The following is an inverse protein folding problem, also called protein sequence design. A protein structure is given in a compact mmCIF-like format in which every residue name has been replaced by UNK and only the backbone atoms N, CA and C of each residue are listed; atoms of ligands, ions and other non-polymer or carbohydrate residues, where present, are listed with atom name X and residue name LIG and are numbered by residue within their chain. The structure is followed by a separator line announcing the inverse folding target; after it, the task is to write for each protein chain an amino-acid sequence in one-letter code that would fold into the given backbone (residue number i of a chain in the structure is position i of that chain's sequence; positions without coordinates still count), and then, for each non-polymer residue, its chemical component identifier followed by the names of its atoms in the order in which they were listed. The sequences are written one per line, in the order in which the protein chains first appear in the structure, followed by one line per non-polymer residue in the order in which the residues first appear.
data_IF_584716514348
#
_entry.id   IF_584716514348
#
_cell.length_a   1.000
_cell.length_b   1.000
_cell.length_c   1.000
_cell.angle_alpha   90.00
_cell.angle_beta   90.00
_cell.angle_gamma   90.00
#
_symmetry.space_group_name_H-M   'P 1'
#
loop_
_entity.id
_entity.type
_entity.pdbx_description
1 polymer ?
#
# COMPACT_ATOMS: atom_id res chain seq x y z
N UNK A 1 -13.76 -34.36 -3.45
CA UNK A 1 -12.72 -33.63 -2.49
C UNK A 1 -13.05 -34.14 -0.96
N UNK A 2 -12.13 -34.09 -0.20
CA UNK A 2 -12.58 -33.86 1.26
C UNK A 2 -12.71 -32.41 1.91
N UNK A 3 -13.44 -31.74 3.02
CA UNK A 3 -13.25 -30.69 3.30
C UNK A 3 -11.48 -30.35 3.96
N UNK A 4 -10.74 -31.38 3.98
CA UNK A 4 -9.82 -30.68 4.82
C UNK A 4 -8.42 -30.92 3.26
N UNK A 5 -8.80 -31.77 2.50
CA UNK A 5 -7.84 -31.65 0.80
C UNK A 5 -8.78 -29.87 0.50
N UNK A 6 -10.03 -29.42 0.66
CA UNK A 6 -9.85 -28.03 0.19
C UNK A 6 -9.29 -27.14 1.24
N UNK A 7 -9.48 -26.68 2.34
CA UNK A 7 -8.40 -26.11 3.15
C UNK A 7 -6.77 -26.41 2.70
N UNK A 8 -6.86 -27.65 2.86
CA UNK A 8 -5.06 -27.55 2.60
C UNK A 8 -4.85 -26.34 1.34
N UNK A 9 -5.95 -26.69 -0.20
CA UNK A 9 -5.16 -26.04 -0.93
C UNK A 9 -5.35 -24.58 -1.33
N UNK A 10 -6.63 -23.94 -0.37
CA UNK A 10 -6.62 -22.82 0.07
C UNK A 10 -5.93 -21.91 0.73
N UNK A 11 -5.53 -22.91 1.70
CA UNK A 11 -4.47 -22.37 2.97
C UNK A 11 -2.96 -22.26 1.99
N UNK A 12 -2.51 -22.89 1.09
CA UNK A 12 -1.36 -23.09 0.46
C UNK A 12 -1.18 -21.44 -0.97
N UNK A 13 -2.57 -21.37 -1.87
CA UNK A 13 -3.00 -20.31 -2.77
C UNK A 13 -2.97 -18.99 -1.84
N UNK A 14 -3.64 -19.21 -0.54
CA UNK A 14 -3.41 -17.86 0.20
C UNK A 14 -2.27 -17.36 0.74
N UNK A 15 -1.33 -18.73 1.09
CA UNK A 15 -0.06 -18.39 1.50
C UNK A 15 0.93 -18.01 0.06
N UNK A 16 0.86 -18.63 -0.85
CA UNK A 16 1.47 -18.34 -1.56
C UNK A 16 1.51 -16.47 -2.43
N UNK A 17 0.18 -16.39 -2.44
CA UNK A 17 -0.12 -14.93 -3.13
C UNK A 17 0.39 -14.17 -2.18
N UNK A 18 0.21 -14.18 -0.56
CA UNK A 18 0.17 -13.32 0.65
C UNK A 18 1.83 -13.14 0.63
N UNK A 19 2.65 -14.38 0.68
CA UNK A 19 4.53 -14.14 0.43
C UNK A 19 4.43 -13.12 -1.09
N UNK A 20 3.67 -13.55 -1.97
CA UNK A 20 4.19 -12.75 -3.15
C UNK A 20 3.80 -10.80 -2.92
N UNK A 21 2.91 -11.19 -2.11
CA UNK A 21 2.20 -9.50 -2.32
C UNK A 21 2.81 -9.10 -1.40
N UNK A 22 3.34 -9.48 0.15
CA UNK A 22 4.38 -9.10 0.96
C UNK A 22 5.86 -8.42 0.53
N UNK A 23 5.85 -9.17 -0.44
CA UNK A 23 7.43 -9.13 -1.22
C UNK A 23 7.22 -7.43 -1.93
N UNK A 24 5.77 -7.59 -2.62
CA UNK A 24 6.00 -6.39 -3.28
C UNK A 24 5.66 -4.95 -2.24
N UNK A 25 5.09 -5.21 -1.23
CA UNK A 25 4.85 -3.87 -0.25
C UNK A 25 6.51 -3.70 0.44
N UNK A 26 7.27 -4.81 0.32
CA UNK A 26 8.64 -4.74 0.57
C UNK A 26 9.43 -3.65 0.25
N UNK A 27 9.33 -3.75 -1.31
CA UNK A 27 10.00 -3.25 -2.42
C UNK A 27 8.95 -1.66 -2.55
N UNK A 28 7.96 -1.22 -2.00
CA UNK A 28 7.09 -0.36 -2.29
C UNK A 28 8.43 1.27 -1.34
N UNK A 29 9.19 0.61 -0.38
CA UNK A 29 9.79 1.15 0.65
C UNK A 29 11.62 1.20 0.65
N UNK A 30 12.06 0.39 -0.49
CA UNK A 30 13.17 -0.11 -1.00
C UNK A 30 14.34 0.97 -0.68
N UNK A 31 13.84 2.01 -1.50
CA UNK A 31 14.39 3.70 -1.48
C UNK A 31 14.90 4.23 -0.82
N UNK A 32 13.33 4.23 -0.16
CA UNK A 32 12.76 5.00 1.39
C UNK A 32 13.71 4.88 2.15
N UNK A 33 13.97 3.70 2.73
CA UNK A 33 14.79 3.25 3.52
C UNK A 33 16.33 3.42 3.57
N UNK A 34 16.77 3.80 2.31
CA UNK A 34 18.17 3.57 1.86
C UNK A 34 18.51 5.22 1.86
N UNK A 35 17.84 5.98 1.62
CA UNK A 35 17.68 7.84 1.88
C UNK A 35 19.12 8.49 2.56
N UNK A 36 19.75 7.54 4.05
CA UNK A 36 20.88 8.30 4.49
C UNK A 36 22.17 7.95 3.89
N UNK A 37 22.37 6.71 3.02
CA UNK A 37 23.19 6.47 2.49
C UNK A 37 23.05 7.33 0.88
N UNK A 38 22.21 6.91 0.43
CA UNK A 38 22.19 7.09 -0.93
C UNK A 38 22.57 8.30 -1.34
N UNK A 39 21.92 9.69 -0.56
CA UNK A 39 21.77 11.24 -0.12
C UNK A 39 23.42 11.93 -0.55
N UNK A 40 24.49 11.31 0.36
CA UNK A 40 25.56 11.64 0.28
C UNK A 40 26.38 11.13 -0.82
N UNK A 41 26.13 9.22 -1.08
CA UNK A 41 26.76 9.09 -1.91
C UNK A 41 26.27 9.37 -3.31
N UNK A 42 25.48 9.84 -3.81
CA UNK A 42 25.21 10.41 -4.86
C UNK A 42 24.94 12.06 -5.17
N UNK A 43 24.96 12.68 -3.84
CA UNK A 43 24.69 14.35 -3.88
C UNK A 43 23.39 14.98 -4.07
N UNK A 44 22.73 14.04 -3.64
CA UNK A 44 21.23 14.17 -4.36
C UNK A 44 20.66 15.12 -2.69
N UNK A 45 19.74 15.85 -3.51
CA UNK A 45 18.55 16.17 -2.38
C UNK A 45 17.66 15.75 -2.40
N UNK A 46 16.60 15.94 -1.09
CA UNK A 46 15.60 14.99 -0.57
C UNK A 46 15.00 15.17 -2.00
N UNK A 47 14.10 16.07 -2.47
CA UNK A 47 13.58 16.09 -3.70
C UNK A 47 13.48 15.20 -4.65
N UNK A 48 15.36 15.08 -5.34
CA UNK A 48 15.57 14.41 -6.00
C UNK A 48 15.38 12.94 -5.79
N UNK A 49 15.63 12.28 -4.23
CA UNK A 49 15.22 11.34 -3.69
C UNK A 49 14.20 10.93 -3.31
N UNK A 50 13.01 11.82 -3.09
CA UNK A 50 11.51 12.22 -3.18
C UNK A 50 11.04 11.07 -4.89
N UNK A 51 11.61 12.09 -5.65
CA UNK A 51 11.11 11.20 -7.17
C UNK A 51 11.55 10.38 -7.73
N UNK A 52 12.47 9.70 -7.01
CA UNK A 52 12.70 8.03 -7.48
C UNK A 52 11.93 7.06 -7.09
N UNK A 53 10.73 7.67 -5.54
CA UNK A 53 9.76 7.27 -5.52
C UNK A 53 8.23 7.14 -6.12
N UNK A 54 8.48 8.63 -6.67
CA UNK A 54 7.70 9.19 -7.05
C UNK A 54 7.35 8.36 -9.08
N UNK A 55 8.73 8.04 -9.25
CA UNK A 55 8.75 6.83 -10.53
C UNK A 55 8.41 5.85 -10.10
N UNK A 56 8.83 5.00 -9.20
CA UNK A 56 8.65 3.95 -8.90
C UNK A 56 6.49 3.75 -8.83
N UNK A 57 5.73 4.60 -7.67
CA UNK A 57 4.59 5.09 -7.95
C UNK A 57 3.91 5.12 -9.33
N UNK A 58 4.15 5.81 -9.80
CA UNK A 58 3.75 6.43 -11.40
C UNK A 58 3.63 5.49 -12.27
N UNK A 59 4.78 4.58 -12.50
CA UNK A 59 5.04 3.83 -13.25
C UNK A 59 4.35 2.00 -12.95
N UNK A 60 3.82 2.11 -11.15
CA UNK A 60 3.64 1.20 -10.72
C UNK A 60 1.70 1.37 -11.03
N UNK A 61 1.28 2.75 -10.68
CA UNK A 61 -0.10 3.05 -11.11
C UNK A 61 -1.03 3.28 -12.29
N UNK A 62 0.61 3.63 -13.09
CA UNK A 62 -0.03 3.62 -14.75
C UNK A 62 -0.12 2.09 -15.06
N UNK A 63 0.99 1.43 -14.68
CA UNK A 63 0.98 0.02 -14.90
C UNK A 63 -0.38 -1.07 -14.65
N UNK A 64 -1.05 -0.19 -13.50
CA UNK A 64 -1.81 -1.65 -13.01
C UNK A 64 -3.28 -1.37 -13.47
N UNK A 65 -3.50 0.04 -13.93
CA UNK A 65 -4.39 0.31 -15.01
C UNK A 65 -4.63 -0.64 -16.10
N UNK A 66 -3.42 -1.23 -16.64
CA UNK A 66 -2.94 -1.30 -17.85
C UNK A 66 -3.13 -3.74 -17.29
N UNK A 67 -2.52 -3.58 -16.18
CA UNK A 67 -2.50 -5.37 -15.87
C UNK A 67 -3.65 -6.15 -15.95
N UNK A 68 -4.56 -5.59 -15.76
CA UNK A 68 -5.93 -6.69 -16.15
C UNK A 68 -5.68 -7.23 -17.43
N UNK A 69 -5.44 -6.14 -18.46
CA UNK A 69 -5.70 -6.72 -19.65
C UNK A 69 -4.72 -7.64 -20.35
N UNK A 70 -3.48 -7.57 -19.39
CA UNK A 70 -2.45 -8.54 -19.59
C UNK A 70 -2.62 -9.64 -18.83
N UNK A 71 -3.30 -9.68 -17.58
CA UNK A 71 -3.66 -10.69 -17.10
C UNK A 71 -4.72 -11.64 -17.63
N UNK A 72 -5.22 -11.10 -18.44
CA UNK A 72 -6.69 -11.67 -19.01
C UNK A 72 -5.77 -12.42 -20.30
N UNK A 73 -4.83 -11.81 -21.03
CA UNK A 73 -4.47 -12.45 -21.80
C UNK A 73 -2.95 -13.38 -21.90
N UNK A 74 -2.60 -13.50 -20.60
CA UNK A 74 -1.22 -14.29 -20.60
C UNK A 74 -1.81 -15.31 -18.90
N UNK A 75 -2.28 -15.16 -18.37
CA UNK A 75 -2.86 -15.53 -16.84
C UNK A 75 -2.15 -14.93 -15.90
N UNK A 76 -3.02 -14.99 -14.73
CA UNK A 76 -2.45 -14.11 -13.52
C UNK A 76 -1.17 -14.95 -13.07
N UNK A 77 -0.84 -16.19 -12.95
CA UNK A 77 0.07 -16.78 -12.55
C UNK A 77 1.27 -16.42 -13.44
N UNK A 78 1.33 -16.73 -14.62
CA UNK A 78 2.52 -16.01 -15.62
C UNK A 78 3.19 -14.19 -15.26
N UNK A 79 1.68 -13.49 -14.79
CA UNK A 79 2.09 -12.24 -14.58
C UNK A 79 2.14 -12.16 -13.39
N UNK A 80 2.31 -12.60 -12.60
CA UNK A 80 2.31 -12.70 -11.19
C UNK A 80 4.00 -12.95 -11.37
N UNK A 81 4.51 -13.95 -11.52
CA UNK A 81 5.85 -14.65 -11.58
C UNK A 81 6.54 -13.69 -12.37
N UNK A 82 5.97 -12.90 -13.51
CA UNK A 82 6.88 -12.00 -14.25
C UNK A 82 7.04 -10.40 -13.30
N UNK A 83 6.29 -10.22 -12.35
CA UNK A 83 6.18 -9.10 -11.58
C UNK A 83 7.43 -9.74 -10.44
N UNK A 84 7.83 -10.43 -9.62
CA UNK A 84 8.56 -10.71 -8.99
C UNK A 84 9.92 -11.21 -9.49
N UNK A 85 9.96 -11.70 -10.72
CA UNK A 85 11.32 -11.62 -11.36
C UNK A 85 11.97 -10.34 -11.61
N UNK A 86 10.63 -9.49 -12.08
CA UNK A 86 11.55 -7.77 -12.42
C UNK A 86 11.83 -7.08 -10.93
N UNK A 87 11.13 -7.77 -9.98
CA UNK A 87 11.36 -6.54 -7.87
C UNK A 87 12.74 -7.41 -7.99
N UNK A 88 13.05 -8.75 -8.07
CA UNK A 88 14.35 -9.13 -8.03
C UNK A 88 15.48 -8.55 -9.10
N UNK A 89 15.12 -8.40 -10.34
CA UNK A 89 16.24 -7.66 -11.36
C UNK A 89 16.44 -6.54 -10.82
N UNK A 90 15.00 -5.85 -10.48
CA UNK A 90 15.45 -4.07 -10.44
C UNK A 90 16.43 -4.10 -9.02
N UNK A 91 16.49 -4.87 -7.76
CA UNK A 91 17.30 -4.33 -6.56
C UNK A 91 18.76 -4.68 -7.34
N UNK A 92 18.98 -5.67 -8.23
CA UNK A 92 20.34 -5.97 -8.40
C UNK A 92 20.16 -4.63 -9.55
N UNK A 93 20.16 -3.67 -10.43
CA UNK A 93 19.95 -3.05 -11.46
C UNK A 93 20.51 -1.68 -9.95
N UNK A 94 19.39 -1.70 -9.36
CA UNK A 94 19.84 -0.76 -8.31
C UNK A 94 20.98 -1.04 -7.10
N UNK A 95 21.25 -2.24 -6.97
CA UNK A 95 22.48 -2.65 -6.38
C UNK A 95 23.91 -2.18 -6.90
N UNK A 96 23.65 -2.27 -8.70
CA UNK A 96 24.97 -1.81 -9.26
C UNK A 96 25.10 -0.60 -9.66
N UNK A 97 23.84 0.13 -9.26
CA UNK A 97 23.80 1.90 -9.59
C UNK A 97 25.08 2.83 -9.38
N UNK A 98 25.51 3.42 -10.35
CA UNK A 98 26.58 4.23 -10.06
C UNK A 98 26.30 5.75 -10.49
N UNK A 99 25.18 5.92 -10.79
CA UNK A 99 24.47 7.38 -11.10
C UNK A 99 23.28 7.21 -10.96
N UNK A 100 22.64 8.60 -11.13
CA UNK A 100 21.17 9.16 -10.13
C UNK A 100 20.63 8.25 -11.38
N UNK A 101 20.85 8.33 -12.70
CA UNK A 101 20.15 7.88 -13.99
C UNK A 101 19.89 6.12 -13.94
N UNK A 102 20.90 5.23 -13.13
CA UNK A 102 20.79 4.04 -12.89
C UNK A 102 19.56 3.87 -11.47
N UNK A 103 19.96 4.70 -10.61
CA UNK A 103 18.72 4.36 -9.44
C UNK A 103 17.39 4.98 -9.98
N UNK A 104 17.30 5.54 -10.87
CA UNK A 104 15.75 5.83 -11.95
C UNK A 104 15.62 4.57 -12.77
N UNK A 105 16.55 4.35 -13.35
CA UNK A 105 16.00 3.06 -14.24
C UNK A 105 15.92 1.62 -13.02
N UNK A 106 15.96 1.67 -11.98
CA UNK A 106 16.03 0.74 -10.95
C UNK A 106 14.50 0.76 -10.46
N UNK A 107 14.68 1.99 -10.71
CA UNK A 107 12.98 2.38 -9.55
C UNK A 107 11.80 2.65 -10.88
N UNK A 108 12.16 2.54 -11.97
CA UNK A 108 11.17 2.48 -13.09
C UNK A 108 10.95 1.12 -13.44
N UNK A 109 11.79 0.08 -13.35
CA UNK A 109 12.04 -1.43 -13.37
C UNK A 109 10.89 -2.16 -12.16
N UNK A 110 11.34 -1.38 -10.86
CA UNK A 110 10.61 -2.13 -9.94
C UNK A 110 9.40 -1.46 -9.94
N UNK A 111 8.96 0.00 -10.20
CA UNK A 111 7.59 0.35 -10.65
C UNK A 111 6.63 -0.47 -11.82
N UNK A 112 7.46 -1.40 -12.50
CA UNK A 112 6.98 -2.75 -13.88
C UNK A 112 6.77 -3.48 -13.24
N UNK A 113 7.62 -4.11 -11.84
CA UNK A 113 7.05 -5.08 -11.27
C UNK A 113 6.49 -5.13 -10.38
N UNK A 114 6.22 -4.31 -10.01
CA UNK A 114 5.25 -4.00 -8.77
C UNK A 114 3.31 -3.94 -9.54
N UNK A 115 3.06 -3.30 -10.62
CA UNK A 115 1.90 -3.17 -10.93
C UNK A 115 1.57 -4.06 -11.42
N UNK A 116 1.90 -5.26 -11.50
CA UNK A 116 0.71 -6.34 -11.14
C UNK A 116 0.16 -6.80 -11.01
N UNK A 117 0.69 -7.00 -9.41
CA UNK A 117 0.28 -7.45 -8.20
C UNK A 117 -1.20 -7.67 -8.18
N UNK A 118 -1.92 -6.23 -7.69
CA UNK A 118 -3.63 -6.37 -7.53
C UNK A 118 -4.20 -7.27 -8.39
N UNK A 119 -4.13 -7.33 -9.65
CA UNK A 119 -4.97 -7.73 -10.55
C UNK A 119 -4.42 -9.23 -10.90
N UNK A 120 -3.33 -9.85 -10.41
CA UNK A 120 -2.75 -11.38 -10.69
C UNK A 120 -3.18 -11.55 -9.14
N UNK A 121 -3.05 -10.90 -8.05
CA UNK A 121 -3.53 -11.93 -6.71
C UNK A 121 -5.12 -11.83 -6.47
N UNK A 122 -5.84 -10.74 -6.78
CA UNK A 122 -7.17 -10.73 -6.79
C UNK A 122 -8.00 -12.09 -7.97
N UNK A 123 -6.95 -12.17 -8.85
CA UNK A 123 -7.47 -13.12 -10.03
C UNK A 123 -7.40 -14.66 -9.71
N UNK A 124 -5.93 -15.01 -8.73
CA UNK A 124 -5.29 -15.86 -8.17
C UNK A 124 -6.34 -16.21 -7.19
N UNK A 125 -6.58 -15.32 -6.11
CA UNK A 125 -7.59 -15.86 -5.35
C UNK A 125 -8.41 -15.89 -5.28
N UNK A 126 -9.74 -15.28 -6.38
CA UNK A 126 -10.92 -15.78 -6.93
C UNK A 126 -11.11 -16.49 -7.44
N UNK A 127 -10.00 -16.92 -8.28
CA UNK A 127 -10.14 -18.33 -9.11
C UNK A 127 -9.93 -19.59 -8.51
N UNK A 128 -9.23 -19.48 -7.39
CA UNK A 128 -8.28 -20.76 -6.88
C UNK A 128 -8.52 -20.74 -5.54
N UNK A 129 -9.36 -19.95 -4.60
CA UNK A 129 -10.27 -20.15 -3.23
C UNK A 129 -11.47 -20.29 -3.52
N UNK A 130 -12.05 -21.09 -2.33
CA UNK A 130 -12.73 -21.47 -2.08
C UNK A 130 -14.26 -20.60 -1.54
N UNK A 131 -15.05 -19.65 -2.11
CA UNK A 131 -15.98 -18.76 -1.47
C UNK A 131 -15.84 -18.76 0.16
N UNK A 132 -15.85 -19.61 1.02
CA UNK A 132 -16.48 -19.88 2.37
C UNK A 132 -14.63 -19.30 2.97
N UNK A 133 -13.68 -19.42 2.15
CA UNK A 133 -12.50 -18.87 2.91
C UNK A 133 -12.08 -17.80 2.03
N UNK A 134 -12.67 -17.13 0.80
CA UNK A 134 -12.08 -15.71 0.21
C UNK A 134 -11.78 -14.62 0.81
N UNK A 135 -13.00 -14.54 1.75
CA UNK A 135 -12.74 -13.41 2.71
C UNK A 135 -11.24 -13.44 4.04
N UNK A 136 -10.62 -14.51 4.05
CA UNK A 136 -9.48 -14.80 4.76
C UNK A 136 -8.59 -14.87 3.68
N UNK A 137 -8.70 -15.61 2.57
CA UNK A 137 -7.69 -14.86 1.61
C UNK A 137 -7.05 -13.63 1.34
N UNK A 138 -8.19 -12.40 1.55
CA UNK A 138 -7.88 -10.93 1.27
C UNK A 138 -7.66 -10.52 2.58
N UNK A 139 -8.00 -11.04 3.51
CA UNK A 139 -7.22 -10.44 5.06
C UNK A 139 -5.63 -10.62 5.22
N UNK A 140 -5.30 -11.84 4.54
CA UNK A 140 -3.52 -12.33 4.77
C UNK A 140 -3.21 -12.01 3.71
N UNK A 141 -3.75 -11.07 2.61
CA UNK A 141 -3.28 -10.45 1.38
C UNK A 141 -2.62 -8.94 2.09
N UNK A 142 -3.76 -8.55 2.94
CA UNK A 142 -3.75 -7.27 3.10
C UNK A 142 -2.97 -7.14 4.25
N UNK A 143 -2.77 -8.51 5.41
CA UNK A 143 -1.41 -8.45 6.05
C UNK A 143 -0.40 -8.02 6.09
N UNK A 144 0.05 -9.32 5.01
CA UNK A 144 0.91 -9.22 4.67
C UNK A 144 1.32 -8.12 3.67
N UNK A 145 1.01 -7.38 3.00
CA UNK A 145 1.43 -6.36 2.64
C UNK A 145 1.87 -5.07 3.80
N UNK A 146 1.38 -5.09 5.30
CA UNK A 146 1.51 -4.37 6.35
C UNK A 146 2.93 -5.01 6.91
N UNK A 147 2.68 -6.14 6.68
CA UNK A 147 4.15 -6.85 7.02
C UNK A 147 5.43 -6.61 6.10
N UNK A 148 5.29 -6.74 4.64
CA UNK A 148 6.50 -6.35 4.03
C UNK A 148 7.17 -4.76 4.14
N UNK A 149 5.80 -3.90 4.59
CA UNK A 149 5.98 -2.34 4.88
C UNK A 149 6.98 -1.87 5.65
N UNK A 150 6.52 -2.97 7.15
CA UNK A 150 7.34 -2.78 8.36
C UNK A 150 8.91 -3.53 8.20
N UNK A 151 9.26 -5.10 7.29
CA UNK A 151 9.75 -5.48 7.56
C UNK A 151 11.42 -4.70 6.62
N UNK A 152 10.78 -3.94 5.46
CA UNK A 152 11.64 -3.79 4.56
C UNK A 152 12.79 -2.51 5.07
N UNK A 153 12.49 -1.82 5.63
CA UNK A 153 13.35 -0.86 6.68
C UNK A 153 14.15 -1.33 7.80
N UNK A 154 13.79 -2.78 8.50
CA UNK A 154 14.12 -3.01 9.42
C UNK A 154 15.34 -4.00 8.73
N UNK A 155 15.26 -4.39 7.38
CA UNK A 155 16.09 -5.24 7.15
C UNK A 155 17.43 -4.47 6.38
N UNK A 156 16.91 -3.50 5.43
CA UNK A 156 17.82 -2.32 4.87
C UNK A 156 18.65 -1.52 5.55
N UNK A 157 18.10 -1.63 6.40
CA UNK A 157 18.90 -0.86 7.11
C UNK A 157 19.84 -1.25 8.52
N UNK A 158 19.37 -2.44 8.73
CA UNK A 158 20.08 -3.36 9.98
C UNK A 158 21.77 -3.82 9.27
N UNK A 159 20.90 -4.24 7.55
CA UNK A 159 22.48 -4.77 6.80
C UNK A 159 23.64 -3.29 6.29
N UNK A 160 22.50 -2.25 5.80
CA UNK A 160 23.15 -1.27 5.10
C UNK A 160 24.30 -0.57 5.80
N UNK A 161 23.72 -0.50 7.59
CA UNK A 161 24.53 -0.21 8.33
C UNK A 161 26.17 -1.20 8.96
N UNK A 162 25.97 -2.47 8.63
CA UNK A 162 26.75 -3.30 8.81
C UNK A 162 27.73 -3.56 7.99
N UNK A 163 27.15 -2.87 6.72
CA UNK A 163 28.28 -3.08 5.23
C UNK A 163 28.24 -2.17 4.60
N UNK A 164 26.88 -2.03 3.63
CA UNK A 164 27.31 -1.47 3.05
C UNK A 164 25.52 -1.30 1.91
N UNK A 165 25.42 -0.18 1.62
CA UNK A 165 23.74 -0.54 1.00
C UNK A 165 23.58 -0.89 -0.74
N UNK A 166 24.83 -1.43 -0.85
CA UNK A 166 24.74 -2.53 -2.23
C UNK A 166 24.20 -3.74 -1.06
N UNK A 167 24.71 -4.11 -0.62
CA UNK A 167 24.92 -5.22 -0.28
C UNK A 167 23.52 -5.52 0.67
N UNK A 168 22.76 -4.20 1.02
CA UNK A 168 21.27 -4.54 1.66
C UNK A 168 20.72 -4.91 0.10
N UNK A 169 20.64 -4.19 -1.08
CA UNK A 169 20.11 -4.19 -2.27
C UNK A 169 20.16 -5.64 -2.32
N UNK A 170 21.36 -6.41 -2.77
CA UNK A 170 21.65 -7.74 -2.77
C UNK A 170 21.09 -8.49 -2.19
N UNK A 171 21.33 -8.24 -0.65
CA UNK A 171 20.50 -8.96 0.33
C UNK A 171 18.83 -9.42 -0.02
N UNK A 172 18.47 -7.92 0.01
CA UNK A 172 17.09 -7.63 -0.70
C UNK A 172 16.36 -8.24 -2.05
N UNK A 173 17.56 -8.50 -3.00
CA UNK A 173 16.84 -9.27 -3.88
C UNK A 173 16.62 -10.60 -3.93
N UNK A 174 17.31 -11.39 -2.74
CA UNK A 174 17.09 -12.95 -2.42
C UNK A 174 15.58 -13.31 -1.90
N UNK A 175 14.92 -12.22 -1.74
CA UNK A 175 13.90 -12.02 -1.08
C UNK A 175 13.04 -12.57 -2.40
N UNK A 176 12.70 -11.75 -3.09
CA UNK A 176 11.79 -11.85 -4.64
C UNK A 176 12.18 -13.28 -5.42
N UNK A 177 13.36 -13.58 -5.27
CA UNK A 177 14.34 -14.60 -6.37
C UNK A 177 13.62 -16.18 -5.43
N UNK A 178 13.88 -15.97 -3.92
CA UNK A 178 13.28 -17.14 -3.23
C UNK A 178 11.78 -17.01 -3.60
N UNK A 179 10.95 -16.27 -3.35
CA UNK A 179 9.65 -16.34 -3.59
C UNK A 179 9.34 -16.62 -4.76
N UNK A 180 10.15 -16.42 -6.20
CA UNK A 180 9.78 -16.55 -7.33
C UNK A 180 10.11 -18.46 -7.29
N UNK A 181 11.25 -18.95 -7.32
CA UNK A 181 11.50 -20.24 -6.60
C UNK A 181 10.46 -21.24 -5.81
N UNK A 182 9.91 -20.83 -4.88
CA UNK A 182 8.73 -20.97 -4.36
C UNK A 182 7.45 -21.08 -5.10
N UNK A 183 7.08 -20.04 -5.58
CA UNK A 183 5.94 -19.63 -6.79
C UNK A 183 6.54 -21.04 -7.98
N UNK A 184 7.27 -20.93 -8.48
CA UNK A 184 7.84 -22.25 -9.43
C UNK A 184 7.53 -23.49 -9.39
N UNK A 185 7.82 -23.69 -8.15
CA UNK A 185 7.88 -25.29 -7.49
C UNK A 185 6.15 -25.54 -6.93
N UNK A 186 5.89 -24.70 -6.58
CA UNK A 186 4.12 -24.81 -5.95
C UNK A 186 3.38 -24.45 -7.26
N UNK A 187 3.72 -24.32 -8.92
CA UNK A 187 3.26 -23.98 -10.23
C UNK A 187 1.85 -24.23 -10.47
N UNK A 188 1.64 -25.84 -9.83
CA UNK A 188 0.70 -26.33 -10.03
C UNK A 188 -0.64 -25.79 -9.28
N UNK A 189 -0.26 -25.04 -8.03
CA UNK A 189 -1.19 -24.72 -6.95
C UNK A 189 -2.09 -23.50 -7.51
N UNK A 190 -1.51 -22.62 -8.54
CA UNK A 190 -1.61 -21.57 -8.94
C UNK A 190 -2.02 -21.52 -10.40
N UNK A 191 -2.45 -22.85 -11.34
CA UNK A 191 -3.03 -23.13 -11.97
C UNK A 191 -4.53 -22.98 -12.53
N UNK A 192 -4.84 -21.73 -13.33
CA UNK A 192 -6.33 -21.72 -13.48
C UNK A 192 -6.93 -22.88 -13.51
N UNK A 193 -8.46 -23.41 -12.90
CA UNK A 193 -9.01 -24.46 -13.29
C UNK A 193 -9.80 -24.29 -14.70
N UNK A 194 -9.84 -25.12 -15.78
CA UNK A 194 -10.75 -24.65 -17.09
C UNK A 194 -11.85 -24.25 -16.78
N UNK A 195 -12.82 -24.89 -15.65
CA UNK A 195 -13.72 -24.87 -15.74
C UNK A 195 -14.05 -23.55 -14.62
N UNK A 196 -13.54 -22.69 -14.10
CA UNK A 196 -13.86 -21.78 -13.69
C UNK A 196 -13.23 -20.12 -14.24
N UNK A 197 -14.28 -20.07 -15.30
CA UNK A 197 -15.00 -18.88 -15.52
C UNK A 197 -16.49 -18.68 -15.35
N UNK A 198 -17.08 -18.27 -14.70
CA UNK A 198 -17.34 -16.97 -15.04
C UNK A 198 -16.72 -15.64 -14.20
N UNK A 199 -16.71 -14.64 -14.61
CA UNK A 199 -16.80 -13.43 -13.98
C UNK A 199 -18.34 -13.47 -13.02
N UNK A 200 -17.74 -13.25 -12.04
CA UNK A 200 -19.18 -12.67 -11.65
C UNK A 200 -20.40 -11.76 -12.31
N UNK A 201 -20.99 -12.19 -13.59
CA UNK A 201 -22.13 -11.87 -13.56
C UNK A 201 -23.10 -11.43 -12.52
N UNK A 202 -22.93 -10.30 -11.95
CA UNK A 202 -24.04 -9.75 -11.10
C UNK A 202 -25.38 -9.42 -12.57
N UNK A 203 -25.98 -11.09 -11.93
CA UNK A 203 -27.37 -10.72 -12.87
C UNK A 203 -28.41 -9.66 -12.54
N UNK A 204 -28.40 -8.69 -12.77
CA UNK A 204 -29.86 -7.90 -12.62
C UNK A 204 -29.67 -6.63 -12.91
N UNK A 205 -29.03 -5.68 -13.18
CA UNK A 205 -29.73 -4.67 -13.63
C UNK A 205 -29.31 -4.41 -15.46
N UNK A 206 -29.94 -2.82 -15.85
CA UNK A 206 -29.67 -2.61 -17.08
C UNK A 206 -27.71 -2.01 -17.54
N UNK A 207 -27.23 -2.65 -18.65
CA UNK A 207 -26.06 -2.38 -18.57
C UNK A 207 -26.44 -0.67 -19.07
N UNK A 208 -24.93 -0.14 -18.46
CA UNK A 208 -24.64 0.97 -18.27
C UNK A 208 -24.43 1.57 -19.73
N UNK A 209 -25.02 2.72 -20.87
CA UNK A 209 -25.46 3.04 -21.45
C UNK A 209 -23.16 2.90 -22.14
N UNK A 210 -22.70 3.07 -21.52
CA UNK A 210 -21.38 3.53 -22.13
C UNK A 210 -20.02 2.85 -20.71
N UNK A 211 -19.15 2.23 -21.23
CA UNK A 211 -18.25 1.64 -20.40
C UNK A 211 -17.42 2.72 -19.63
N UNK A 212 -17.63 4.16 -19.29
CA UNK A 212 -17.05 5.27 -18.72
C UNK A 212 -18.01 5.72 -18.07
N UNK A 213 -19.38 5.46 -18.12
CA UNK A 213 -20.16 6.35 -17.44
C UNK A 213 -20.12 6.39 -15.51
N UNK A 214 -19.70 5.51 -15.12
CA UNK A 214 -19.45 5.81 -13.93
C UNK A 214 -18.34 6.67 -13.60
N UNK A 215 -17.27 7.04 -14.65
CA UNK A 215 -16.33 8.11 -14.57
C UNK A 215 -17.32 9.55 -14.38
N UNK A 216 -18.36 9.92 -14.38
CA UNK A 216 -19.60 10.92 -14.24
C UNK A 216 -20.24 11.02 -12.61
N UNK A 217 -19.99 9.83 -12.35
CA UNK A 217 -20.56 9.97 -10.38
C UNK A 217 -19.43 11.03 -10.21
N UNK A 218 -20.05 11.72 -8.86
CA UNK A 218 -19.27 12.56 -7.90
C UNK A 218 -18.89 11.57 -7.04
N UNK A 219 -19.60 10.82 -6.76
CA UNK A 219 -19.12 9.69 -5.62
C UNK A 219 -17.72 8.88 -5.61
N UNK A 220 -17.68 8.99 -7.12
CA UNK A 220 -15.96 8.06 -7.72
C UNK A 220 -14.78 8.92 -6.92
N UNK A 221 -14.96 10.16 -8.13
CA UNK A 221 -14.15 11.05 -7.65
C UNK A 221 -13.80 11.66 -5.75
N UNK A 222 -14.97 11.25 -5.41
CA UNK A 222 -14.81 11.58 -3.85
C UNK A 222 -14.07 11.16 -3.28
N UNK A 223 -14.46 8.88 -3.50
CA UNK A 223 -13.77 8.28 -2.85
C UNK A 223 -12.32 8.45 -3.72
N UNK A 224 -11.86 8.75 -4.63
CA UNK A 224 -10.40 8.93 -5.42
C UNK A 224 -10.00 9.68 -4.71
N UNK A 225 -10.58 11.18 -4.41
CA UNK A 225 -9.90 11.89 -3.42
C UNK A 225 -9.43 11.37 -2.19
N UNK A 226 -10.51 10.79 -1.41
CA UNK A 226 -10.17 10.04 -0.06
C UNK A 226 -8.70 9.27 -0.18
N UNK A 227 -8.42 8.56 -1.34
CA UNK A 227 -7.50 8.24 -1.27
C UNK A 227 -6.28 8.51 -1.24
N UNK A 228 -6.50 9.28 -2.34
CA UNK A 228 -4.95 9.95 -3.01
C UNK A 228 -4.75 11.52 -1.34
N UNK A 229 -5.34 11.46 -0.99
CA UNK A 229 -5.23 12.54 0.35
C UNK A 229 -5.06 11.63 1.69
N UNK A 230 -5.21 10.58 1.58
CA UNK A 230 -5.26 9.97 2.78
C UNK A 230 -3.37 9.03 2.14
N UNK A 231 -2.93 8.45 1.20
CA UNK A 231 -2.23 8.34 0.24
C UNK A 231 -0.95 9.30 0.74
N UNK A 232 -1.11 10.34 0.50
CA UNK A 232 -0.07 11.32 0.40
C UNK A 232 0.82 11.89 1.42
N UNK A 233 -0.28 11.30 2.83
CA UNK A 233 -0.03 11.60 4.35
C UNK A 233 1.00 9.82 4.97
N UNK A 234 0.62 9.08 4.19
CA UNK A 234 0.84 7.87 4.31
C UNK A 234 2.54 7.77 3.44
N UNK A 235 2.54 8.22 2.52
CA UNK A 235 3.94 9.03 1.34
C UNK A 235 4.70 9.02 2.64
N UNK A 236 4.23 10.65 3.26
CA UNK A 236 5.01 11.26 3.83
C UNK A 236 6.22 10.56 5.24
N UNK A 237 5.37 9.52 5.80
CA UNK A 237 4.91 8.88 6.94
C UNK A 237 6.10 7.79 6.51
N UNK A 238 5.99 7.23 5.33
CA UNK A 238 6.96 6.09 4.23
C UNK A 238 8.36 6.23 3.97
N UNK A 239 8.37 7.67 3.62
CA UNK A 239 9.84 8.42 3.14
C UNK A 239 10.57 9.05 3.97
N UNK A 240 9.88 9.88 4.60
CA UNK A 240 10.29 10.66 4.85
C UNK A 240 9.94 10.95 6.96
N UNK A 241 9.19 10.38 7.63
CA UNK A 241 9.01 10.02 9.03
C UNK A 241 10.24 10.15 9.57
N UNK A 242 10.96 8.89 9.17
CA UNK A 242 12.21 8.27 9.98
C UNK A 242 13.52 9.57 9.84
N UNK A 243 13.85 10.00 8.50
CA UNK A 243 14.56 10.96 8.34
C UNK A 243 14.34 12.41 9.49
N UNK A 244 12.93 12.89 9.27
CA UNK A 244 12.40 14.10 10.03
C UNK A 244 12.92 13.86 11.71
N UNK A 245 12.22 12.32 11.79
CA UNK A 245 12.63 11.88 13.52
C UNK A 245 14.10 12.29 13.79
N UNK A 246 14.42 11.64 13.44
CA UNK A 246 16.33 11.73 13.33
C UNK A 246 16.51 13.19 13.44
N UNK A 247 16.16 14.38 12.20
CA UNK A 247 16.07 15.55 12.54
C UNK A 247 15.78 16.38 13.13
N UNK A 248 14.68 15.97 13.84
CA UNK A 248 13.97 16.75 15.18
C UNK A 248 13.90 16.67 16.85
N UNK A 249 14.27 14.94 16.68
CA UNK A 249 14.59 13.90 17.87
C UNK A 249 16.35 13.90 18.14
N UNK A 250 16.83 14.00 17.66
CA UNK A 250 18.67 13.97 17.37
C UNK A 250 18.97 12.35 17.35
N UNK A 251 17.39 11.51 17.40
CA UNK A 251 17.86 9.94 17.67
C UNK A 251 18.49 9.04 16.72
N UNK A 252 19.14 8.31 16.81
CA UNK A 252 19.97 7.33 15.90
C UNK A 252 19.08 7.05 14.90
N UNK A 253 19.10 6.08 13.42
CA UNK A 253 18.05 5.71 12.79
C UNK A 253 17.55 4.77 12.72
N UNK A 254 18.59 3.66 13.92
CA UNK A 254 17.58 2.52 13.98
C UNK A 254 16.24 2.99 14.53
N UNK A 255 16.19 3.65 15.97
CA UNK A 255 15.42 4.09 16.80
C UNK A 255 14.26 4.78 15.56
N UNK A 256 14.75 5.07 14.77
CA UNK A 256 13.60 6.42 13.88
C UNK A 256 13.24 5.28 13.18
N UNK A 257 13.85 4.27 12.82
CA UNK A 257 13.31 3.04 11.61
C UNK A 257 12.55 2.01 12.76
N UNK A 258 12.74 1.81 13.42
CA UNK A 258 12.08 1.61 14.56
C UNK A 258 10.23 2.26 15.18
N UNK A 259 10.75 3.58 15.24
CA UNK A 259 9.49 4.30 15.37
C UNK A 259 8.10 3.80 13.80
N UNK A 260 8.70 4.06 12.75
CA UNK A 260 8.26 3.71 11.43
C UNK A 260 8.16 2.22 11.72
N UNK A 261 8.74 1.39 11.70
CA UNK A 261 8.13 -0.07 11.87
C UNK A 261 7.02 -0.18 13.06
N UNK A 262 7.23 0.22 13.93
CA UNK A 262 6.23 0.38 15.40
C UNK A 262 4.88 0.81 14.61
N UNK A 263 4.84 1.70 14.17
CA UNK A 263 3.63 2.52 12.88
C UNK A 263 2.75 1.53 12.08
N UNK A 264 3.78 0.30 11.59
CA UNK A 264 3.22 -0.90 10.58
C UNK A 264 2.44 -1.99 11.13
N UNK A 265 3.35 -2.15 12.27
CA UNK A 265 2.79 -3.45 13.22
C UNK A 265 1.75 -2.82 13.73
N UNK A 266 1.40 -1.71 14.19
CA UNK A 266 0.36 -1.02 14.76
C UNK A 266 -0.71 -0.79 14.23
N UNK A 267 -0.54 -0.31 13.36
CA UNK A 267 -1.56 -0.30 11.92
C UNK A 267 -1.97 -1.78 11.44
N UNK A 268 -1.47 -2.43 11.28
CA UNK A 268 -1.72 -3.83 11.54
C UNK A 268 -2.69 -4.88 12.42
N UNK A 269 -2.14 -4.01 14.00
CA UNK A 269 -3.27 -4.42 14.67
C UNK A 269 -4.41 -3.69 14.88
N UNK A 270 -4.54 -2.52 14.20
CA UNK A 270 -5.71 -1.56 14.39
C UNK A 270 -6.70 -1.96 13.68
N UNK A 271 -6.53 -2.58 12.29
CA UNK A 271 -6.66 -3.47 10.76
C UNK A 271 -7.72 -4.42 11.70
N UNK A 272 -7.12 -4.89 12.38
CA UNK A 272 -7.99 -6.57 12.91
C UNK A 272 -8.95 -5.92 14.06
N UNK A 273 -8.72 -4.76 14.79
CA UNK A 273 -9.64 -4.45 15.53
C UNK A 273 -10.78 -3.52 14.76
N UNK A 274 -10.25 -2.91 14.06
CA UNK A 274 -11.15 -1.79 13.05
C UNK A 274 -12.07 -3.08 12.51
N UNK A 275 -11.94 -3.93 11.78
CA UNK A 275 -12.59 -4.98 11.85
C UNK A 275 -14.08 -5.43 12.39
N UNK A 276 -13.71 -5.82 13.28
CA UNK A 276 -14.93 -5.69 14.50
C UNK A 276 -15.72 -4.71 14.73
N UNK A 277 -14.75 -3.27 15.29
CA UNK A 277 -15.68 -2.46 15.46
C UNK A 277 -16.48 -2.01 13.89
N UNK A 278 -15.46 -2.37 12.78
CA UNK A 278 -16.93 -1.96 11.79
C UNK A 278 -17.90 -2.53 11.40
N UNK A 279 -17.24 -4.20 11.45
CA UNK A 279 -18.94 -5.37 11.67
C UNK A 279 -19.73 -4.87 12.52
N UNK A 280 -19.54 -3.54 13.18
CA UNK A 280 -20.98 -3.75 14.42
C UNK A 280 -21.36 -2.42 14.47
N UNK A 281 -20.78 -1.63 13.50
CA UNK A 281 -21.12 -0.30 13.17
C UNK A 281 -21.97 0.15 12.33
N UNK A 282 -23.09 1.06 12.31
CA UNK A 282 -23.62 1.67 11.50
C UNK A 282 -23.08 3.59 11.20
N UNK A 283 -22.44 3.56 11.75
CA UNK A 283 -21.51 4.86 11.88
C UNK A 283 -20.05 5.05 11.43
N UNK A 284 -19.71 4.44 10.06
CA UNK A 284 -18.63 3.99 9.62
C UNK A 284 -17.64 5.21 9.19
N UNK A 285 -18.39 6.59 8.92
CA UNK A 285 -17.66 7.89 8.87
C UNK A 285 -17.24 8.50 10.32
N UNK A 286 -17.79 7.73 11.43
CA UNK A 286 -17.52 8.52 12.50
C UNK A 286 -16.26 8.02 12.97
N UNK A 287 -16.29 6.64 12.91
CA UNK A 287 -14.22 5.93 13.23
C UNK A 287 -13.71 6.72 12.59
N UNK A 288 -13.86 6.39 11.13
CA UNK A 288 -13.29 7.36 10.12
C UNK A 288 -12.26 8.92 10.74
N UNK A 289 -13.73 9.75 10.84
CA UNK A 289 -13.23 11.03 11.43
C UNK A 289 -12.52 10.46 12.79
N UNK A 290 -12.68 9.90 13.83
CA UNK A 290 -11.96 9.74 15.20
C UNK A 290 -11.01 9.59 14.65
N UNK A 291 -10.71 9.05 13.85
CA UNK A 291 -8.87 7.70 13.86
C UNK A 291 -8.08 9.03 13.08
N UNK A 292 -8.43 9.43 12.07
CA UNK A 292 -7.49 10.35 11.40
C UNK A 292 -7.65 11.71 12.10
N UNK A 293 -8.75 12.21 13.17
CA UNK A 293 -8.71 13.96 13.99
C UNK A 293 -7.42 12.94 15.31
N UNK A 294 -7.54 11.88 15.82
CA UNK A 294 -6.60 11.37 16.53
C UNK A 294 -4.95 11.26 16.15
N UNK A 295 -5.27 10.76 14.98
CA UNK A 295 -3.73 10.56 13.88
C UNK A 295 -3.39 12.19 13.47
N UNK A 296 -3.91 12.81 12.83
CA UNK A 296 -3.94 14.46 13.13
C UNK A 296 -3.02 14.90 14.66
N UNK A 297 -3.73 15.38 15.48
CA UNK A 297 -3.02 15.46 16.51
C UNK A 297 -2.06 14.78 17.07
N UNK A 298 -1.95 13.63 17.09
CA UNK A 298 -0.33 13.26 17.26
C UNK A 298 0.46 13.57 16.35
N UNK A 299 0.49 13.49 15.31
CA UNK A 299 1.27 14.16 14.39
C UNK A 299 1.80 15.23 14.51
N UNK A 300 0.95 16.62 14.75
CA UNK A 300 1.09 17.41 15.33
C UNK A 300 2.01 17.92 16.87
N UNK A 301 1.55 16.49 17.82
CA UNK A 301 2.55 16.35 19.13
C UNK A 301 4.04 16.35 18.39
N UNK A 302 3.92 15.56 17.74
CA UNK A 302 5.38 15.20 16.97
C UNK A 302 6.33 16.05 16.17
N UNK A 303 5.43 16.98 15.40
CA UNK A 303 5.58 18.09 14.92
C UNK A 303 6.67 18.87 16.21
N UNK A 304 6.18 19.60 16.95
CA UNK A 304 6.19 20.19 18.00
C UNK A 304 7.71 20.01 18.57
N UNK A 305 8.01 18.83 18.61
CA UNK A 305 9.00 18.11 19.52
C UNK A 305 9.09 18.68 20.88
N UNK A 306 8.20 18.50 21.47
CA UNK A 306 7.94 19.27 23.15
C UNK A 306 7.83 17.50 23.84
N UNK A 307 8.20 16.51 22.90
CA UNK A 307 8.12 15.21 23.59
C UNK A 307 9.48 14.17 23.99
N UNK A 308 10.29 13.46 24.70
CA UNK A 308 11.53 12.92 24.74
C UNK A 308 11.16 11.73 23.65
N UNK A 309 12.59 11.57 22.85
CA UNK A 309 12.75 11.23 21.83
C UNK A 309 12.35 9.30 21.62
N UNK A 310 12.02 8.76 22.37
CA UNK A 310 11.76 7.63 23.16
C UNK A 310 9.52 7.34 22.86
N UNK A 311 9.48 8.86 23.52
CA UNK A 311 7.67 8.89 23.37
C UNK A 311 7.87 8.67 21.59
N UNK A 312 8.32 9.59 20.91
CA UNK A 312 8.21 10.12 19.53
C UNK A 312 7.84 8.12 18.95
N UNK A 313 8.22 6.90 18.84
CA UNK A 313 8.07 5.74 19.20
C UNK A 313 6.72 5.27 19.10
N UNK A 314 6.17 5.66 20.33
CA UNK A 314 4.71 5.58 21.28
C UNK A 314 4.00 5.90 20.26
N UNK A 315 4.09 7.08 19.71
CA UNK A 315 3.20 8.52 18.93
C UNK A 315 2.97 7.81 17.88
N UNK A 316 4.02 7.22 17.02
CA UNK A 316 4.09 6.53 15.92
C UNK A 316 3.17 5.64 15.52
N UNK A 317 3.27 4.36 16.83
CA UNK A 317 2.49 3.23 16.94
C UNK A 317 1.38 3.96 17.25
N UNK A 318 1.01 4.40 18.18
CA UNK A 318 -0.40 5.17 18.46
C UNK A 318 -1.17 5.76 16.67
N UNK A 319 -0.35 6.64 16.00
CA UNK A 319 -0.52 7.02 14.55
C UNK A 319 -1.00 5.87 13.82
N UNK A 320 0.03 4.43 13.62
CA UNK A 320 -0.23 3.49 13.06
C UNK A 320 -1.82 2.55 13.52
N UNK A 321 -1.90 2.89 15.01
CA UNK A 321 -3.39 1.70 15.50
C UNK A 321 -4.61 2.59 15.05
N UNK A 322 -4.13 4.05 15.40
CA UNK A 322 -5.57 4.54 15.00
C UNK A 322 -6.02 4.90 13.14
N UNK A 323 -5.11 4.97 12.63
CA UNK A 323 -5.13 4.97 11.22
C UNK A 323 -5.35 3.62 10.88
N UNK A 324 -4.95 2.33 11.05
CA UNK A 324 -5.17 0.98 10.97
C UNK A 324 -7.02 0.76 11.14
N UNK A 325 -7.01 1.45 12.55
CA UNK A 325 -8.86 1.12 12.56
C UNK A 325 -9.36 1.47 11.99
N UNK A 326 -9.40 3.06 10.99
CA UNK A 326 -10.17 3.50 9.82
C UNK A 326 -10.38 2.50 8.68
N UNK A 327 -9.38 1.46 8.63
CA UNK A 327 -9.36 0.84 7.49
C UNK A 327 -10.30 -0.21 6.42
N UNK A 328 -11.04 -1.04 7.71
CA UNK A 328 -12.26 -1.68 7.24
C UNK A 328 -13.12 -0.47 7.29
N UNK A 329 -13.42 0.12 8.17
CA UNK A 329 -14.58 0.93 8.02
C UNK A 329 -14.56 2.02 6.36
N UNK A 330 -13.23 2.49 5.99
CA UNK A 330 -13.12 2.79 4.57
C UNK A 330 -13.60 2.10 3.89
N UNK A 331 -13.30 0.78 3.91
CA UNK A 331 -13.61 0.00 2.52
C UNK A 331 -14.65 -0.52 2.58
N UNK A 332 -15.55 -0.47 3.98
CA UNK A 332 -17.05 -0.80 3.69
C UNK A 332 -17.75 0.61 3.22
N UNK A 333 -17.48 1.55 3.23
CA UNK A 333 -18.26 2.88 3.07
C UNK A 333 -17.68 3.10 1.40
N UNK A 334 -16.71 2.92 0.91
CA UNK A 334 -16.55 2.77 -0.80
C UNK A 334 -17.72 2.06 -0.74
N UNK A 335 -17.32 0.42 -0.89
CA UNK A 335 -18.25 -0.34 -1.47
C UNK A 335 -19.61 -0.12 -1.26
N UNK A 336 -20.35 0.55 -0.20
CA UNK A 336 -21.69 0.69 -0.34
C UNK A 336 -22.15 2.46 -1.31
N UNK A 337 -20.85 2.70 -1.75
CA UNK A 337 -20.56 3.91 -2.32
C UNK A 337 -20.82 3.63 -3.90
N UNK A 338 -20.13 2.51 -4.24
CA UNK A 338 -20.01 1.66 -5.72
C UNK A 338 -21.20 1.30 -6.29
N UNK A 339 -21.96 1.89 -7.55
CA UNK A 339 -22.87 0.87 -8.07
C UNK A 339 -22.13 -0.36 -8.55
N UNK A 340 -23.43 -1.06 -8.21
CA UNK A 340 -23.93 -2.64 -8.23
C UNK A 340 -22.96 -3.25 -9.52
N UNK A 341 -23.38 -2.67 -10.79
CA UNK A 341 -22.73 -3.30 -11.94
C UNK A 341 -21.42 -2.43 -12.48
N UNK A 342 -20.56 -1.75 -11.87
CA UNK A 342 -19.46 -0.88 -11.86
C UNK A 342 -18.37 -1.20 -11.21
N UNK A 343 -18.73 -2.32 -10.03
CA UNK A 343 -17.61 -2.52 -8.86
C UNK A 343 -16.68 -2.60 -9.03
N UNK A 344 -16.02 -3.20 -9.99
CA UNK A 344 -14.73 -3.29 -10.36
C UNK A 344 -13.86 -2.33 -10.84
N UNK A 345 -14.13 -1.65 -11.50
CA UNK A 345 -13.87 -0.63 -12.89
C UNK A 345 -14.10 0.52 -11.83
N UNK A 346 -14.72 1.32 -10.83
CA UNK A 346 -14.90 1.98 -9.54
C UNK A 346 -13.83 1.82 -8.70
N UNK A 347 -13.49 0.66 -8.33
CA UNK A 347 -12.44 0.47 -7.33
C UNK A 347 -10.95 0.61 -8.11
N UNK A 348 -11.41 0.22 -9.50
CA UNK A 348 -9.47 0.02 -10.90
C UNK A 348 -9.27 1.91 -10.26
N UNK A 349 -10.32 2.78 -10.56
CA UNK A 349 -9.89 4.48 -10.83
C UNK A 349 -9.71 4.96 -9.22
N UNK A 350 -10.98 3.95 -7.74
CA UNK A 350 -10.58 4.69 -6.92
C UNK A 350 -9.59 4.64 -6.49
N UNK A 351 -8.70 3.27 -6.34
CA UNK A 351 -7.28 2.95 -5.72
C UNK A 351 -5.89 3.43 -6.81
N UNK A 352 -6.67 3.68 -8.00
CA UNK A 352 -5.28 4.24 -8.38
C UNK A 352 -5.49 5.89 -7.88
N UNK A 353 -5.98 6.68 -6.86
CA UNK A 353 -5.84 7.57 -6.40
C UNK A 353 -4.84 7.51 -5.46
N UNK A 354 -4.87 5.96 -4.15
CA UNK A 354 -3.76 5.68 -3.54
C UNK A 354 -2.27 5.81 -4.47
N UNK A 355 -1.88 4.81 -5.11
CA UNK A 355 -0.56 5.17 -6.11
C UNK A 355 -0.68 6.82 -6.51
N UNK A 356 -1.53 7.32 -6.81
CA UNK A 356 -1.44 9.09 -6.96
C UNK A 356 -0.83 9.72 -6.16
N UNK A 357 -1.14 9.41 -4.85
CA UNK A 357 -0.85 10.11 -3.48
C UNK A 357 0.48 9.76 -3.03
N UNK A 358 0.75 7.86 -3.34
CA UNK A 358 2.22 7.29 -3.25
C UNK A 358 3.22 8.11 -3.78
N UNK A 359 2.61 8.77 -5.33
CA UNK A 359 3.52 8.86 -6.46
C UNK A 359 3.99 10.44 -5.81
N UNK A 360 2.57 11.26 -5.35
CA UNK A 360 2.93 12.98 -5.32
C UNK A 360 3.97 13.10 -3.91
N UNK A 361 3.24 12.64 -2.87
CA UNK A 361 3.71 12.68 -1.87
C UNK A 361 5.24 12.69 -1.41
N UNK A 362 6.13 11.87 -2.18
CA UNK A 362 7.81 12.12 -1.71
C UNK A 362 8.05 13.30 -2.25
N UNK A 363 6.99 14.09 -3.45
CA UNK A 363 8.04 15.09 -3.96
C UNK A 363 7.78 16.48 -3.01
N UNK A 364 6.55 16.62 -2.10
CA UNK A 364 6.40 17.53 -1.40
C UNK A 364 7.05 17.74 -0.12
N UNK A 365 6.92 16.33 0.19
CA UNK A 365 8.01 16.11 1.51
C UNK A 365 9.40 16.23 1.29
N UNK A 366 9.93 15.72 0.33
CA UNK A 366 11.41 16.15 0.13
C UNK A 366 11.63 17.14 -0.58
N UNK A 367 10.57 18.27 -0.74
CA UNK A 367 11.34 19.86 -0.94
C UNK A 367 11.21 20.49 0.76
N UNK A 368 9.98 19.76 1.45
CA UNK A 368 10.10 20.13 2.32
C UNK A 368 11.67 19.73 3.81
N UNK A 369 11.89 18.73 3.35
CA UNK A 369 13.14 18.41 3.90
C UNK A 369 14.14 19.15 3.08
N UNK A 370 14.40 19.15 2.13
CA UNK A 370 14.99 20.03 1.29
C UNK A 370 15.44 22.09 2.09
N UNK A 371 14.46 22.04 2.33
CA UNK A 371 13.90 23.69 3.02
C UNK A 371 13.88 23.72 4.15
N UNK A 372 14.96 22.62 4.97
CA UNK A 372 15.34 22.15 6.53
C UNK A 372 13.75 22.32 7.24
N UNK A 373 13.23 21.96 6.76
CA UNK A 373 11.87 22.18 7.46
C UNK A 373 11.20 20.61 8.38
N UNK A 374 11.94 19.85 8.90
CA UNK A 374 11.67 18.26 9.24
C UNK A 374 10.16 18.40 10.01
N UNK A 375 9.90 19.40 10.86
CA UNK A 375 8.56 19.39 11.69
C UNK A 375 7.53 19.90 10.37
N UNK A 376 7.19 20.32 9.18
CA UNK A 376 6.59 20.01 8.24
C UNK A 376 6.58 19.13 7.77
N UNK A 377 7.23 18.44 8.09
CA UNK A 377 7.10 16.86 7.64
C UNK A 377 5.38 16.31 8.41
N UNK A 378 5.79 16.48 9.45
CA UNK A 378 4.41 15.83 10.22
C UNK A 378 3.22 16.99 10.46
N UNK A 379 3.51 18.26 10.16
CA UNK A 379 2.69 19.42 9.69
C UNK A 379 1.81 18.97 9.55
N UNK A 380 2.39 18.63 7.54
CA UNK A 380 1.59 18.37 6.42
C UNK A 380 0.84 16.96 6.65
N UNK A 381 2.04 15.89 6.93
CA UNK A 381 0.79 14.43 7.48
C UNK A 381 -0.39 14.96 8.48
N UNK A 382 -0.01 15.77 9.10
CA UNK A 382 -1.85 16.34 9.89
C UNK A 382 -2.76 16.98 9.05
N UNK A 383 -2.03 17.66 8.32
CA UNK A 383 -3.21 18.67 7.24
C UNK A 383 -4.01 18.19 6.37
N UNK A 384 -2.98 16.79 5.62
CA UNK A 384 -3.70 15.74 4.76
C UNK A 384 -4.87 14.83 5.72
N UNK A 385 -4.35 14.21 7.00
CA UNK A 385 -5.42 13.41 7.65
C UNK A 385 -6.57 14.13 8.20
N UNK A 386 -6.67 15.99 8.04
CA UNK A 386 -7.95 16.67 8.56
C UNK A 386 -8.77 16.37 6.76
N UNK A 387 -7.81 16.98 6.24
CA UNK A 387 -8.13 16.95 5.20
C UNK A 387 -9.17 15.59 4.23
N UNK A 388 -8.64 14.49 5.41
CA UNK A 388 -9.55 12.80 5.18
C UNK A 388 -10.34 13.40 5.34
N UNK A 389 -10.75 13.66 6.65
CA UNK A 389 -12.08 14.24 7.30
C UNK A 389 -12.90 15.05 6.76
N UNK A 390 -12.57 16.20 6.02
CA UNK A 390 -13.56 16.93 5.20
C UNK A 390 -13.96 16.14 3.72
N UNK A 391 -13.24 14.86 3.46
CA UNK A 391 -13.72 13.99 1.99
C UNK A 391 -14.94 12.90 2.65
N UNK A 392 -14.51 12.27 3.95
CA UNK A 392 -15.45 11.56 4.53
C UNK A 392 -16.87 11.84 5.10
N UNK A 393 -16.55 12.96 4.90
CA UNK A 393 -18.27 13.49 5.49
C UNK A 393 -18.96 13.68 3.93
N UNK A 394 -18.42 14.53 2.72
CA UNK A 394 -18.92 14.70 1.50
C UNK A 394 -18.94 12.87 1.18
N UNK A 395 -18.26 11.69 1.16
CA UNK A 395 -19.08 10.84 0.96
C UNK A 395 -19.82 10.97 1.81
N UNK A 396 -20.24 10.52 2.73
CA UNK A 396 -21.07 10.19 3.92
C UNK A 396 -22.76 10.65 2.88
N UNK A 397 -22.41 12.05 3.13
CA UNK A 397 -23.78 13.03 2.87
C UNK A 397 -24.16 12.08 1.36
N UNK A 398 -23.23 12.11 0.21
CA UNK A 398 -24.24 11.70 -0.57
C UNK A 398 -24.49 10.68 -1.01
N UNK A 399 -23.94 9.51 0.06
CA UNK A 399 -24.99 8.08 -0.17
C UNK A 399 -26.05 8.12 0.49
N UNK A 400 -26.29 8.63 1.23
CA UNK A 400 -27.44 8.72 2.11
C UNK A 400 -28.29 9.68 1.03
N UNK A 401 -28.13 10.75 0.08
CA UNK A 401 -28.99 11.18 -0.69
C UNK A 401 -29.27 9.89 -1.79
N UNK A 402 -28.59 9.42 -2.44
CA UNK A 402 -28.36 8.15 -3.22
C UNK A 402 -29.57 7.11 -3.31
N UNK A 403 -30.05 6.96 -1.73
CA UNK A 403 -31.91 6.01 -1.71
C UNK A 403 -30.65 4.56 -1.53
N UNK A 404 -29.75 4.30 -0.61
CA UNK A 404 -29.24 3.13 -0.99
C UNK A 404 -29.55 3.02 0.38
N UNK A 405 -30.59 1.57 0.66
CA UNK A 405 -30.79 1.30 1.35
C UNK A 405 -29.83 0.77 2.91
N UNK A 406 -29.68 1.09 3.61
CA UNK A 406 -29.23 0.01 4.70
C UNK A 406 -29.59 -1.03 4.66
N UNK A 407 -28.90 -1.80 4.36
CA UNK A 407 -28.63 -2.99 4.41
C UNK A 407 -28.53 -3.76 5.94
N UNK A 408 -30.14 -4.64 6.09
CA UNK A 408 -30.22 -4.80 7.87
C UNK A 408 -29.37 -6.01 8.50
#
# INVERSE_FOLDING_TARGET
MTDQTLLRQDAQVISLVGLAHGTSHFYHVILAALIPWLKPEFHLSYAQLGLLMTVFFAVSGVGQAMAGFVVDRFGARAVLFSGIALLGLSALVLAGAHSYAQLMAGAFLAGCGNCVFHPADYTLLNQRVSRARLTHGFSVHGISGNIGWALSPLFLTFVAARTDWRTALLGASLLPLGVLALLLWNRHALRPDPVAAPAVVIVGGPAPAGALDFLRLKVVWMCFGFFLISAVALAGIQTFAATSLVSLYGMSLQWATSAYTCFMFASAVGMLYGGFLGAGSRHHDRIIMLAFAGAALLALVLAAAVVPAWMAIVLMGLIGLVTGIAGPSRDLMIRGAAPANATGRVFGVVYSGLDSGLALGPLLFGALMDANHPAGVFVCIALFQVLVIVTTIGVGNNSRVAGVPKTA
#
